data_IF_589144619346
#
_entry.id   IF_589144619346
#
_cell.length_a   1.000
_cell.length_b   1.000
_cell.length_c   1.000
_cell.angle_alpha   90.00
_cell.angle_beta   90.00
_cell.angle_gamma   90.00
#
_symmetry.space_group_name_H-M   'P 1'
#
loop_
_entity.id
_entity.type
_entity.pdbx_description
1 polymer ?
#
# COMPACT_ATOMS: atom_id res chain seq x y z
N UNK A 1 7.44 -15.76 -16.73
CA UNK A 1 8.90 -14.97 -16.09
C UNK A 1 8.53 -14.26 -15.07
N UNK A 2 9.06 -14.40 -13.81
CA UNK A 2 8.75 -13.04 -12.98
C UNK A 2 9.13 -11.44 -13.76
N UNK A 3 8.29 -10.65 -13.56
CA UNK A 3 8.58 -8.88 -13.56
C UNK A 3 8.79 -8.42 -12.81
N UNK A 4 10.42 -7.96 -12.81
CA UNK A 4 10.58 -6.67 -12.13
C UNK A 4 10.47 -5.19 -12.12
N UNK A 5 9.62 -4.13 -11.90
CA UNK A 5 9.32 -3.26 -11.60
C UNK A 5 10.40 -2.64 -10.09
N UNK A 6 11.20 -1.25 -11.06
CA UNK A 6 11.84 -0.47 -10.37
C UNK A 6 11.12 0.76 -9.36
N UNK A 7 11.35 1.12 -8.35
CA UNK A 7 11.02 2.44 -8.00
C UNK A 7 11.86 3.54 -6.97
N UNK A 8 11.42 4.00 -6.27
CA UNK A 8 12.66 4.86 -5.54
C UNK A 8 12.60 3.51 -4.07
N UNK A 9 13.74 3.75 -3.30
CA UNK A 9 14.04 3.04 -2.22
C UNK A 9 12.87 3.76 -0.91
N UNK A 10 12.18 2.21 -0.82
CA UNK A 10 11.59 2.73 0.12
C UNK A 10 11.63 2.88 1.72
N UNK A 11 10.50 2.59 2.58
CA UNK A 11 10.22 2.27 4.08
C UNK A 11 10.11 0.60 4.20
N UNK A 12 10.36 -0.11 5.66
CA UNK A 12 10.09 -0.79 5.94
C UNK A 12 10.79 -2.41 5.80
N UNK A 13 10.54 -3.39 6.07
CA UNK A 13 11.20 -4.59 5.62
C UNK A 13 10.43 -5.30 4.63
N UNK A 14 11.69 -6.06 3.83
CA UNK A 14 10.92 -7.18 2.67
C UNK A 14 9.69 -7.57 2.50
N UNK A 15 8.50 -7.91 2.26
CA UNK A 15 7.63 -8.27 2.55
C UNK A 15 6.77 -9.09 1.13
N UNK A 16 6.11 -10.08 1.15
CA UNK A 16 5.24 -11.38 0.44
C UNK A 16 4.02 -11.24 0.56
N UNK A 17 3.05 -10.99 -0.52
CA UNK A 17 1.67 -10.91 -0.27
C UNK A 17 1.12 -10.63 -2.04
N UNK A 18 -0.19 -10.55 -1.54
CA UNK A 18 -1.59 -10.52 -2.79
C UNK A 18 -1.63 -8.80 -3.04
N UNK A 19 -1.91 -8.38 -4.15
CA UNK A 19 -1.77 -7.19 -4.90
C UNK A 19 -3.49 -7.15 -4.60
N UNK A 20 -3.88 -5.76 -3.85
CA UNK A 20 -4.95 -5.36 -4.12
C UNK A 20 -4.90 -3.80 -5.12
N UNK A 21 -5.75 -3.89 -6.12
CA UNK A 21 -4.93 -2.60 -7.09
C UNK A 21 -6.44 -1.76 -6.88
N UNK A 22 -6.16 -0.45 -6.89
CA UNK A 22 -6.95 0.87 -7.38
C UNK A 22 -6.88 2.13 -7.81
N UNK A 23 -7.19 2.40 -8.93
CA UNK A 23 -6.57 4.09 -9.35
C UNK A 23 -7.10 5.61 -7.96
N UNK A 24 -7.99 5.01 -7.17
CA UNK A 24 -8.23 5.55 -5.88
C UNK A 24 -6.80 6.25 -5.04
N UNK A 25 -7.09 7.45 -4.90
CA UNK A 25 -6.02 8.42 -3.88
C UNK A 25 -6.75 7.35 -2.59
N UNK A 26 -6.11 7.33 -1.49
CA UNK A 26 -5.96 6.52 -0.40
C UNK A 26 -6.04 7.34 1.28
N UNK A 27 -6.73 7.46 2.10
CA UNK A 27 -6.63 7.87 2.92
C UNK A 27 -7.14 6.33 3.98
N UNK A 28 -6.14 6.53 5.36
CA UNK A 28 -7.23 5.25 6.47
C UNK A 28 -7.82 6.60 7.45
N UNK A 29 -8.34 7.17 7.28
CA UNK A 29 -9.29 7.93 8.22
C UNK A 29 -10.66 7.77 7.11
N UNK A 30 -10.57 8.27 5.95
CA UNK A 30 -11.74 8.64 4.92
C UNK A 30 -12.39 6.95 4.60
N UNK A 31 -11.22 6.33 3.94
CA UNK A 31 -11.75 4.82 3.38
C UNK A 31 -11.89 3.66 3.87
N UNK A 32 -11.26 3.71 5.12
CA UNK A 32 -11.39 2.59 5.93
C UNK A 32 -11.96 2.47 6.63
N UNK A 33 -12.79 1.11 7.07
CA UNK A 33 -13.06 0.68 9.02
C UNK A 33 -11.87 -0.14 9.08
N UNK A 34 -11.47 0.89 9.84
CA UNK A 34 -10.18 0.12 10.42
C UNK A 34 -10.34 -0.94 11.71
N UNK A 35 -11.65 -1.08 12.38
CA UNK A 35 -12.03 -1.90 12.91
C UNK A 35 -12.56 -3.53 12.43
N UNK A 36 -13.14 -3.39 11.30
CA UNK A 36 -13.62 -4.35 10.59
C UNK A 36 -12.23 -5.04 9.40
N UNK A 37 -11.78 -4.12 8.76
CA UNK A 37 -10.38 -4.06 8.23
C UNK A 37 -10.94 -4.30 7.01
N UNK A 38 -11.57 -3.91 6.40
CA UNK A 38 -12.45 -3.48 4.89
C UNK A 38 -12.15 -1.92 4.46
N UNK A 39 -12.54 -1.72 3.58
CA UNK A 39 -12.65 -0.50 2.37
C UNK A 39 -14.55 0.17 2.76
N UNK A 40 -14.27 1.02 3.29
CA UNK A 40 -15.78 1.79 3.71
C UNK A 40 -16.48 2.61 3.27
N UNK A 41 -15.67 3.30 2.52
CA UNK A 41 -16.12 4.78 1.36
C UNK A 41 -17.21 4.16 0.29
N UNK A 42 -18.18 4.25 0.42
CA UNK A 42 -19.05 3.26 -0.99
C UNK A 42 -18.60 4.01 -2.23
N UNK A 43 -17.89 4.75 -2.75
CA UNK A 43 -17.43 5.30 -3.75
C UNK A 43 -16.16 5.09 -3.81
N UNK A 44 -15.18 4.52 -3.00
CA UNK A 44 -13.74 4.01 -3.26
C UNK A 44 -13.92 2.76 -3.96
N UNK A 45 -13.64 2.26 -5.52
CA UNK A 45 -13.04 1.34 -6.28
C UNK A 45 -12.97 -0.26 -5.66
N UNK A 46 -12.84 -0.20 -3.94
CA UNK A 46 -12.52 -1.33 -3.29
C UNK A 46 -13.58 -1.59 -1.93
N UNK A 47 -14.34 -0.99 -2.02
CA UNK A 47 -15.39 -1.17 -1.02
C UNK A 47 -15.85 -2.41 -0.82
N UNK A 48 -15.70 -2.29 0.35
CA UNK A 48 -16.27 -3.96 0.65
C UNK A 48 -15.38 -5.20 0.77
N UNK A 49 -14.34 -4.76 0.39
CA UNK A 49 -13.14 -5.49 0.73
C UNK A 49 -12.18 -5.12 1.51
N UNK A 50 -11.61 -6.54 2.12
CA UNK A 50 -10.47 -6.38 3.15
C UNK A 50 -9.08 -6.15 2.61
N UNK A 51 -8.59 -4.93 3.12
CA UNK A 51 -7.32 -4.69 3.17
C UNK A 51 -5.97 -5.92 4.11
N UNK A 52 -6.45 -6.04 4.96
CA UNK A 52 -5.66 -7.01 5.78
C UNK A 52 -4.93 -7.93 5.33
N UNK A 53 -3.69 -7.82 5.63
CA UNK A 53 -2.58 -8.68 4.98
C UNK A 53 -2.54 -8.31 3.66
N UNK A 54 -3.21 -7.83 2.89
CA UNK A 54 -2.59 -7.00 1.24
C UNK A 54 -1.93 -6.09 1.16
N UNK A 55 -1.37 -6.54 -0.19
CA UNK A 55 -0.43 -5.18 -0.30
C UNK A 55 -1.39 -3.98 -1.39
N UNK A 56 -1.51 -3.21 -0.89
CA UNK A 56 -2.42 -1.74 -1.23
C UNK A 56 -1.59 -1.52 -2.51
N UNK A 57 -2.01 -1.51 -3.82
CA UNK A 57 -1.43 -0.73 -4.93
C UNK A 57 -2.63 0.41 -5.37
N UNK A 58 -2.14 1.54 -4.93
CA UNK A 58 -2.94 2.67 -5.47
C UNK A 58 -2.73 3.74 -5.93
N UNK A 59 -3.23 4.91 -6.40
CA UNK A 59 -2.51 5.99 -7.18
C UNK A 59 -1.49 6.98 -6.25
N UNK A 60 -2.40 7.83 -5.17
CA UNK A 60 -1.74 8.99 -4.24
C UNK A 60 -2.18 8.72 -2.92
N UNK A 61 -1.39 9.20 -1.98
CA UNK A 61 -1.91 9.12 -0.65
C UNK A 61 -2.46 10.65 -0.34
N UNK A 62 -3.42 10.45 -0.20
CA UNK A 62 -4.45 11.64 0.09
C UNK A 62 -3.68 12.37 1.40
N UNK A 63 -3.61 13.35 1.41
CA UNK A 63 -3.22 14.43 2.79
C UNK A 63 -3.31 14.60 3.88
N UNK A 64 -3.09 14.82 4.86
CA UNK A 64 -2.97 14.57 6.53
C UNK A 64 -1.96 13.93 7.50
N UNK A 65 -2.07 14.40 8.62
CA UNK A 65 -1.74 13.60 9.48
C UNK A 65 -2.49 12.86 10.42
N UNK A 66 -3.40 12.18 10.15
CA UNK A 66 -4.21 11.32 11.08
C UNK A 66 -4.16 9.75 10.07
N UNK A 67 -3.69 9.73 9.12
CA UNK A 67 -3.00 8.71 8.61
C UNK A 67 -2.13 8.01 9.09
N UNK A 68 -0.69 8.97 9.88
CA UNK A 68 0.05 8.19 10.01
C UNK A 68 -0.21 7.64 11.66
N UNK A 69 -1.17 8.24 12.24
CA UNK A 69 -1.42 7.89 13.58
C UNK A 69 -2.06 6.20 13.12
N UNK A 70 -2.93 6.57 12.69
CA UNK A 70 -3.89 4.94 11.83
C UNK A 70 -3.01 4.16 11.46
N UNK A 71 -2.30 4.24 10.93
CA UNK A 71 -1.27 2.82 10.21
C UNK A 71 -0.38 2.20 11.43
N UNK A 72 -0.28 3.29 12.83
CA UNK A 72 0.63 2.91 14.21
C UNK A 72 -0.88 1.93 14.78
N UNK A 73 -1.57 2.19 14.93
CA UNK A 73 -3.00 1.79 16.16
C UNK A 73 -3.78 0.28 14.88
N UNK A 74 -3.61 0.54 13.95
CA UNK A 74 -4.27 -0.80 12.57
C UNK A 74 -2.59 -1.45 13.37
N UNK A 75 -1.87 -1.17 13.44
CA UNK A 75 -0.83 -2.45 13.49
C UNK A 75 -0.59 -2.68 14.85
N UNK A 76 -0.93 -2.48 15.38
CA UNK A 76 -1.06 -2.88 17.42
C UNK A 76 -2.66 -3.58 17.30
N UNK A 77 -2.95 -3.82 16.36
CA UNK A 77 -4.48 -4.53 16.05
C UNK A 77 -4.14 -5.63 15.14
N UNK A 78 -3.26 -6.01 14.24
CA UNK A 78 -2.68 -6.71 13.31
C UNK A 78 -3.90 -6.72 12.21
N UNK A 79 -4.89 -5.60 11.99
CA UNK A 79 -5.40 -5.48 10.71
C UNK A 79 -4.89 -4.33 10.25
N UNK A 80 -4.04 -4.38 9.56
CA UNK A 80 -3.21 -3.46 8.46
C UNK A 80 -2.53 -4.34 6.98
N UNK A 81 -2.38 -3.54 6.08
CA UNK A 81 -1.85 -3.70 4.90
C UNK A 81 -0.44 -4.28 4.91
N UNK A 82 -0.32 -5.18 4.16
CA UNK A 82 1.55 -5.34 4.48
C UNK A 82 2.44 -4.66 4.01
N UNK A 83 1.56 -4.08 2.32
CA UNK A 83 2.73 -2.62 2.28
C UNK A 83 1.54 -1.91 1.39
N UNK A 84 2.29 -0.72 1.19
CA UNK A 84 1.58 0.57 1.03
C UNK A 84 2.61 0.96 -0.63
N UNK A 85 1.89 1.01 -1.40
CA UNK A 85 2.59 0.94 -3.46
C UNK A 85 2.06 2.41 -3.45
N UNK A 86 2.47 3.55 -3.57
CA UNK A 86 1.84 4.43 -4.77
C UNK A 86 2.61 5.05 -6.38
N UNK A 87 1.83 5.47 -6.93
CA UNK A 87 2.67 6.62 -7.90
C UNK A 87 3.29 7.50 -7.07
N UNK A 88 3.04 8.55 -5.86
CA UNK A 88 3.56 9.49 -5.06
C UNK A 88 2.79 9.21 -3.69
N UNK A 89 3.65 9.80 -2.84
CA UNK A 89 3.72 10.03 -1.40
C UNK A 89 3.75 10.99 -0.86
N UNK A 90 3.07 11.86 0.43
CA UNK A 90 3.56 12.66 0.85
C UNK A 90 4.57 12.44 2.01
N UNK A 91 5.32 13.32 3.01
CA UNK A 91 6.67 13.09 3.78
C UNK A 91 5.60 12.16 5.09
N UNK A 92 4.54 13.03 5.07
CA UNK A 92 3.89 12.54 6.32
C UNK A 92 3.22 10.96 6.57
N UNK A 93 2.78 10.73 5.43
CA UNK A 93 2.31 9.56 5.10
C UNK A 93 4.00 8.37 5.10
N UNK A 94 5.22 9.07 4.22
CA UNK A 94 6.19 8.17 4.79
C UNK A 94 6.59 7.77 6.19
N UNK A 95 6.97 8.85 7.45
CA UNK A 95 6.76 9.23 8.11
C UNK A 95 5.91 8.34 8.88
N UNK A 96 4.63 8.30 8.74
CA UNK A 96 3.44 7.05 9.39
C UNK A 96 3.96 5.87 9.39
N UNK A 97 4.48 5.65 8.08
CA UNK A 97 4.44 4.16 7.56
C UNK A 97 6.01 3.40 8.19
N UNK A 98 7.32 4.40 8.40
CA UNK A 98 8.36 4.37 9.55
C UNK A 98 7.71 4.17 10.57
N UNK A 99 7.13 4.74 11.17
CA UNK A 99 6.55 5.05 12.81
C UNK A 99 6.04 3.52 13.15
N UNK A 100 5.04 3.00 11.78
CA UNK A 100 4.16 1.77 12.01
C UNK A 100 4.96 0.71 11.76
N UNK A 101 6.21 0.70 11.23
CA UNK A 101 6.70 -0.76 10.73
C UNK A 101 5.88 -0.95 9.20
N UNK A 102 5.21 -0.19 8.63
CA UNK A 102 4.59 -0.73 7.68
C UNK A 102 5.31 -0.07 5.87
N UNK A 103 5.44 -1.45 5.40
CA UNK A 103 6.29 -1.34 4.03
C UNK A 103 5.61 -0.42 3.43
N UNK A 104 6.33 0.55 2.78
CA UNK A 104 6.71 1.45 1.37
C UNK A 104 6.97 1.90 0.59
N UNK A 105 6.72 1.75 -0.60
CA UNK A 105 7.58 1.84 -2.15
C UNK A 105 6.54 3.04 -2.83
N UNK A 106 7.43 3.82 -3.63
CA UNK A 106 6.84 4.73 -4.47
C UNK A 106 7.92 5.68 -5.65
N UNK A 107 6.79 5.87 -6.72
CA UNK A 107 7.86 6.29 -7.96
C UNK A 107 8.51 5.03 -8.85
N UNK A 108 7.65 4.89 -9.24
CA UNK A 108 7.81 3.72 -10.47
C UNK A 108 7.75 4.71 -11.87
N UNK A 109 8.67 3.30 -12.27
CA UNK A 109 8.88 4.19 -14.00
C UNK A 109 7.49 3.37 -14.47
N UNK A 110 6.61 4.84 -14.86
CA UNK A 110 4.55 4.42 -14.86
C UNK A 110 3.81 4.27 -13.78
N UNK A 111 2.43 4.17 -14.55
CA UNK A 111 1.41 4.55 -13.82
C UNK A 111 1.41 3.20 -12.92
N UNK A 112 1.77 2.74 -11.22
CA UNK A 112 1.44 1.34 -10.68
C UNK A 112 0.46 0.51 -10.53
N UNK A 113 -0.73 2.01 -10.51
CA UNK A 113 -2.02 1.37 -10.44
C UNK A 113 -2.47 0.18 -12.32
N UNK A 114 -1.32 0.28 -13.57
CA UNK A 114 -1.85 0.42 -14.37
C UNK A 114 -0.90 -1.44 -14.84
N UNK A 115 0.51 -0.95 -14.36
CA UNK A 115 1.86 -1.87 -14.24
C UNK A 115 0.92 -3.44 -13.67
N UNK A 116 0.81 -3.31 -12.06
CA UNK A 116 -0.04 -4.40 -11.61
C UNK A 116 -1.10 -4.74 -11.29
N UNK A 117 -1.62 -5.53 -11.04
CA UNK A 117 -3.18 -5.86 -10.97
C UNK A 117 -3.77 -6.94 -10.26
N UNK A 118 -4.83 -6.70 -9.06
CA UNK A 118 -5.42 -7.23 -8.64
C UNK A 118 -5.28 -8.80 -8.44
N UNK A 119 -4.83 -9.37 -7.40
CA UNK A 119 -4.22 -11.03 -7.34
C UNK A 119 -2.89 -11.19 -7.60
N UNK A 120 -1.84 -10.21 -8.20
CA UNK A 120 -0.44 -10.54 -8.70
C UNK A 120 0.05 -10.75 -7.44
N UNK A 121 0.85 -11.75 -7.25
CA UNK A 121 1.62 -11.76 -5.77
C UNK A 121 3.37 -11.49 -6.32
N UNK A 122 3.41 -10.45 -5.24
CA UNK A 122 4.27 -9.68 -5.48
C UNK A 122 5.37 -9.59 -4.11
N UNK A 123 6.75 -9.63 -4.76
CA UNK A 123 7.96 -9.65 -3.57
C UNK A 123 8.01 -7.91 -3.87
N UNK A 124 8.37 -7.51 -2.21
CA UNK A 124 8.81 -6.20 -2.31
C UNK A 124 10.03 -5.94 -1.24
N UNK A 125 11.06 -5.18 -2.31
CA UNK A 125 12.34 -4.67 -1.48
C UNK A 125 12.01 -3.64 -1.27
N UNK A 126 11.63 -2.64 -0.29
CA UNK A 126 12.32 -1.22 -0.30
C UNK A 126 13.55 -0.98 -0.40
N UNK A 127 14.21 -1.84 0.14
CA UNK A 127 16.12 -1.30 0.37
C UNK A 127 16.29 -1.18 -0.75
N UNK A 128 16.00 -2.28 -1.57
CA UNK A 128 16.91 -1.95 -3.46
C UNK A 128 16.22 -1.38 -4.06
N UNK A 129 14.07 -0.87 -3.91
CA UNK A 129 13.66 -0.12 -4.34
C UNK A 129 13.19 -0.82 -6.08
N UNK A 130 12.50 -2.35 -5.47
CA UNK A 130 11.71 -3.62 -6.32
C UNK A 130 11.03 -3.59 -6.17
N UNK A 131 10.00 -4.31 -7.28
CA UNK A 131 8.91 -5.15 -6.74
C UNK A 131 8.96 -5.87 -8.10
N UNK A 132 8.64 -7.49 -7.58
CA UNK A 132 8.96 -8.40 -8.46
C UNK A 132 7.40 -8.85 -8.34
N UNK A 133 6.37 -9.18 -9.56
CA UNK A 133 5.31 -10.08 -10.07
C UNK A 133 5.52 -11.41 -10.00
N UNK A 134 5.26 -12.42 -9.16
CA UNK A 134 5.88 -13.80 -9.09
C UNK A 134 5.00 -14.48 -10.00
N UNK A 135 3.70 -14.44 -9.91
CA UNK A 135 2.96 -15.12 -10.87
C UNK A 135 2.89 -14.62 -12.77
N UNK A 136 3.69 -13.68 -12.95
CA UNK A 136 3.74 -13.46 -14.63
C UNK A 136 5.17 -13.80 -15.50
#
# INVERSE_FOLDING_TARGET
MSITLRCHKGIGPAVVGTALVAKDNFSARYDLDRKAGVFSRPTHALAGQSYAGKILVLDQAKGGVATAWMLHEMTSRGIVPLALVFNRVNPILAQGAAFAGVTMVDRFDGDVTDLIRTGDELRIDPAVGTVEILNR
#
